data_IF_346003892626
#
_entry.id   IF_346003892626
#
_cell.length_a   1.000
_cell.length_b   1.000
_cell.length_c   1.000
_cell.angle_alpha   90.00
_cell.angle_beta   90.00
_cell.angle_gamma   90.00
#
_symmetry.space_group_name_H-M   'P 1'
#
loop_
_entity.id
_entity.type
_entity.pdbx_description
1 polymer ?
#
# COMPACT_ATOMS: atom_id res chain seq x y z
N UNK A 1 21.71 9.25 4.50
CA UNK A 1 19.77 9.40 4.07
C UNK A 1 19.43 7.82 4.09
N UNK A 2 18.93 7.45 4.83
CA UNK A 2 17.98 6.24 4.71
C UNK A 2 17.16 5.75 3.42
N UNK A 3 17.71 5.02 2.82
CA UNK A 3 16.44 4.47 1.84
C UNK A 3 15.30 4.35 2.47
N UNK A 4 14.21 4.52 2.02
CA UNK A 4 13.09 3.98 2.32
C UNK A 4 12.72 2.71 1.89
N UNK A 5 12.64 1.68 2.69
CA UNK A 5 12.32 0.86 1.80
C UNK A 5 11.11 0.00 1.50
N UNK A 6 10.22 0.87 0.15
CA UNK A 6 9.14 0.33 -0.62
C UNK A 6 9.48 0.05 -2.05
N UNK A 7 8.38 -0.23 -2.64
CA UNK A 7 8.04 0.06 -4.32
C UNK A 7 7.19 1.28 -4.44
N UNK A 8 7.00 1.53 -5.60
CA UNK A 8 6.62 3.00 -6.08
C UNK A 8 4.90 3.28 -5.72
N UNK A 9 4.62 1.83 -6.03
CA UNK A 9 3.06 1.65 -5.64
C UNK A 9 3.22 1.59 -4.49
N UNK A 10 3.76 1.65 -3.36
CA UNK A 10 3.51 1.89 -2.09
C UNK A 10 3.40 3.58 -1.72
N UNK A 11 3.42 4.56 -2.89
CA UNK A 11 3.56 6.07 -3.05
C UNK A 11 2.40 6.26 -2.98
N UNK A 12 1.31 7.41 -2.39
CA UNK A 12 0.19 7.79 -3.30
C UNK A 12 0.09 8.58 -3.60
N UNK A 13 1.59 8.73 -4.24
CA UNK A 13 1.46 9.75 -5.44
C UNK A 13 1.58 9.15 -6.71
N UNK A 14 1.52 7.65 -6.80
CA UNK A 14 1.52 6.46 -7.62
C UNK A 14 0.27 6.37 -8.22
N UNK A 15 -0.48 6.28 -9.55
CA UNK A 15 -1.46 6.20 -10.32
C UNK A 15 -1.46 5.36 -10.83
N UNK A 16 -1.73 3.81 -10.79
CA UNK A 16 -2.14 3.12 -11.23
C UNK A 16 -2.64 2.83 -12.69
N UNK A 17 -1.99 2.50 -13.52
CA UNK A 17 -2.19 2.33 -15.28
C UNK A 17 -2.99 1.14 -15.28
N UNK A 18 -1.89 0.01 -15.38
CA UNK A 18 -2.02 -1.50 -15.45
C UNK A 18 -1.40 -2.37 -14.17
N UNK A 19 -1.02 -3.60 -14.59
CA UNK A 19 -0.71 -4.71 -13.90
C UNK A 19 0.82 -4.20 -13.16
N UNK A 20 1.52 -3.36 -14.24
CA UNK A 20 2.78 -3.75 -14.46
C UNK A 20 3.54 -2.23 -14.15
N UNK A 21 2.31 -1.15 -14.17
CA UNK A 21 2.50 0.59 -14.55
C UNK A 21 1.98 1.54 -14.09
N UNK A 22 2.41 2.60 -14.01
CA UNK A 22 1.87 3.94 -13.74
C UNK A 22 2.19 5.01 -13.42
N UNK A 23 1.58 5.65 -13.35
CA UNK A 23 2.05 7.63 -13.03
C UNK A 23 2.15 7.87 -12.22
N UNK A 24 3.56 8.54 -12.18
CA UNK A 24 4.18 9.34 -10.46
C UNK A 24 3.80 10.68 -10.76
N UNK A 25 2.67 11.01 -10.18
CA UNK A 25 2.18 12.24 -9.95
C UNK A 25 2.95 13.55 -9.80
N UNK A 26 3.94 13.25 -9.10
CA UNK A 26 5.18 14.01 -8.64
C UNK A 26 5.71 14.99 -10.15
N UNK A 27 6.27 13.89 -11.15
CA UNK A 27 6.67 13.46 -12.18
C UNK A 27 6.20 14.11 -13.59
N UNK A 28 4.75 13.34 -13.62
CA UNK A 28 4.21 12.82 -14.57
C UNK A 28 4.80 12.37 -15.53
N UNK A 29 5.48 10.84 -15.03
CA UNK A 29 6.81 10.34 -15.71
C UNK A 29 5.80 8.76 -15.63
N UNK A 30 6.16 7.98 -17.11
CA UNK A 30 5.17 6.75 -16.53
C UNK A 30 6.65 6.07 -15.68
N UNK A 31 6.01 5.10 -15.17
CA UNK A 31 6.97 4.26 -14.23
C UNK A 31 6.50 3.02 -13.80
N UNK A 32 7.17 1.84 -13.60
CA UNK A 32 6.92 0.86 -12.98
C UNK A 32 6.33 0.37 -11.91
N UNK A 33 5.54 -0.35 -11.30
CA UNK A 33 5.07 -0.50 -9.99
C UNK A 33 6.50 -1.48 -9.50
N UNK A 34 6.79 -1.98 -9.69
CA UNK A 34 8.12 -2.84 -8.88
C UNK A 34 9.33 -1.52 -8.38
N UNK A 35 9.56 -0.37 -9.32
CA UNK A 35 10.28 0.42 -9.08
C UNK A 35 11.05 1.05 -7.14
N UNK A 36 11.77 1.00 -6.76
CA UNK A 36 12.49 2.03 -6.09
C UNK A 36 11.24 3.57 -5.71
N UNK A 37 10.79 3.05 -4.35
CA UNK A 37 10.66 4.66 -4.09
C UNK A 37 11.51 5.75 -4.20
N UNK A 38 11.32 7.36 -4.12
CA UNK A 38 12.16 8.13 -3.93
C UNK A 38 12.01 9.01 -2.34
N UNK A 39 12.58 10.05 -2.34
CA UNK A 39 12.46 10.67 -1.08
C UNK A 39 11.27 11.66 -0.82
N UNK A 40 10.41 11.51 -2.38
CA UNK A 40 8.78 12.47 -2.32
C UNK A 40 8.13 11.41 -1.79
N UNK A 41 8.29 10.17 -1.08
CA UNK A 41 7.33 9.09 -0.81
C UNK A 41 6.31 9.92 -0.07
N UNK A 42 5.50 9.13 -0.18
CA UNK A 42 4.37 9.63 0.66
C UNK A 42 3.14 8.14 1.34
N UNK A 43 3.20 7.74 1.77
CA UNK A 43 2.35 6.37 2.13
C UNK A 43 1.33 6.16 2.18
N UNK A 44 1.07 5.23 0.94
CA UNK A 44 -0.28 4.69 0.76
C UNK A 44 -0.78 4.00 2.06
N UNK A 45 -2.12 3.79 2.01
CA UNK A 45 -2.96 2.94 2.94
C UNK A 45 -2.87 1.97 2.57
N UNK A 46 -3.04 0.88 3.21
CA UNK A 46 -2.85 -0.64 2.52
C UNK A 46 -3.10 -1.36 3.66
N UNK A 47 -3.69 -2.41 3.41
CA UNK A 47 -3.62 -3.83 4.46
C UNK A 47 -2.86 -4.15 5.53
N UNK A 48 -1.48 -4.11 4.59
CA UNK A 48 0.25 -4.46 5.21
C UNK A 48 0.64 -3.26 6.25
N UNK A 49 0.31 -1.89 5.97
CA UNK A 49 -0.14 -1.06 7.02
C UNK A 49 -0.88 -0.40 8.22
N UNK A 50 -1.87 -1.30 8.28
CA UNK A 50 -2.88 -1.15 8.92
C UNK A 50 -2.69 -2.32 10.55
N UNK A 51 -3.10 -1.22 11.29
CA UNK A 51 -2.70 -1.82 12.68
C UNK A 51 -3.59 -3.37 13.02
N UNK A 52 -5.35 -3.20 12.19
CA UNK A 52 -6.24 -3.92 12.44
C UNK A 52 -6.01 -5.11 10.96
N UNK A 53 -4.51 -5.41 10.42
CA UNK A 53 -4.82 -6.28 9.97
C UNK A 53 -3.61 -7.41 10.38
N UNK A 54 -3.92 -8.47 11.14
CA UNK A 54 -3.18 -9.58 11.69
C UNK A 54 -3.30 -10.93 11.37
N UNK A 55 -2.20 -11.73 11.74
CA UNK A 55 -2.51 -12.96 11.29
C UNK A 55 -1.71 -13.53 10.05
N UNK A 56 -1.05 -12.17 9.41
CA UNK A 56 -0.56 -12.55 8.01
C UNK A 56 0.04 -13.97 7.83
N UNK A 57 0.08 -14.78 6.65
CA UNK A 57 0.69 -15.93 6.64
C UNK A 57 1.53 -15.66 5.28
N UNK A 58 2.73 -16.36 4.77
CA UNK A 58 3.52 -16.10 3.78
C UNK A 58 3.06 -15.77 2.51
N UNK A 59 1.97 -15.62 2.15
CA UNK A 59 0.74 -15.37 0.86
C UNK A 59 0.50 -14.11 1.55
N UNK A 60 0.53 -13.33 2.07
CA UNK A 60 0.49 -12.22 2.33
C UNK A 60 -1.06 -12.05 2.93
N UNK A 61 -1.86 -12.63 3.28
CA UNK A 61 -3.03 -13.08 3.53
C UNK A 61 -3.22 -13.23 5.05
N UNK A 62 -4.35 -12.73 5.28
CA UNK A 62 -4.86 -12.35 6.82
C UNK A 62 -5.85 -11.96 7.05
N UNK A 63 -6.44 -11.68 8.84
CA UNK A 63 -7.36 -11.08 8.89
C UNK A 63 -7.51 -9.61 8.87
N UNK A 64 -8.31 -9.12 8.77
CA UNK A 64 -8.99 -7.54 9.22
C UNK A 64 -9.87 -7.52 10.70
N UNK A 65 -9.41 -7.00 11.65
CA UNK A 65 -10.36 -6.87 12.71
C UNK A 65 -10.93 -5.67 12.88
N UNK A 66 -10.18 -4.58 12.41
CA UNK A 66 -10.60 -3.33 12.50
C UNK A 66 -12.26 -3.25 12.27
N UNK A 67 -13.38 -3.85 12.03
CA UNK A 67 -14.87 -3.56 11.44
C UNK A 67 -15.41 -4.29 12.18
N UNK A 68 -16.98 -4.49 11.96
CA UNK A 68 -18.09 -4.47 12.55
C UNK A 68 -17.89 -6.33 12.92
N UNK A 69 -17.74 -6.77 11.58
CA UNK A 69 -16.92 -8.47 11.43
C UNK A 69 -15.89 -8.40 10.87
N UNK A 70 -15.39 -8.98 11.64
CA UNK A 70 -14.03 -9.82 11.28
C UNK A 70 -13.98 -10.55 9.71
N UNK A 71 -12.58 -10.51 8.72
CA UNK A 71 -12.67 -10.71 7.58
C UNK A 71 -11.65 -11.32 7.42
N UNK A 72 -11.42 -12.18 6.17
CA UNK A 72 -9.80 -12.04 5.51
C UNK A 72 -9.74 -11.04 4.60
N UNK A 73 -8.39 -10.86 4.64
CA UNK A 73 -7.97 -9.97 3.21
C UNK A 73 -6.84 -10.05 3.12
N UNK A 74 -5.98 -9.14 2.04
CA UNK A 74 -4.67 -9.38 1.72
C UNK A 74 -3.74 -8.29 2.05
N UNK A 75 -2.51 -8.02 2.64
CA UNK A 75 -1.86 -6.76 2.25
C UNK A 75 -1.79 -5.47 1.25
N UNK A 76 -2.11 -6.29 0.07
CA UNK A 76 -1.80 -4.88 -0.90
C UNK A 76 -3.08 -3.92 -1.09
N UNK A 77 -4.31 -4.52 -0.28
CA UNK A 77 -5.29 -3.97 -0.50
C UNK A 77 -5.34 -2.72 -0.20
N UNK A 78 -5.89 -1.09 -1.28
CA UNK A 78 -5.26 -0.45 -1.21
C UNK A 78 -6.99 0.14 0.18
N UNK A 79 -6.10 1.24 0.98
CA UNK A 79 -7.13 1.20 2.23
C UNK A 79 -7.60 3.17 2.57
N UNK A 80 -7.23 3.33 1.30
CA UNK A 80 -7.67 4.86 1.43
C UNK A 80 -9.27 5.31 1.95
N UNK A 81 -10.14 4.47 1.57
CA UNK A 81 -11.36 4.52 1.67
C UNK A 81 -11.63 3.77 3.04
N UNK A 82 -11.04 3.34 3.66
CA UNK A 82 -11.52 2.15 4.73
C UNK A 82 -11.41 2.58 5.81
N UNK A 83 -12.55 3.11 6.41
CA UNK A 83 -13.28 3.87 8.40
C UNK A 83 -12.31 3.18 8.81
N UNK A 84 -11.91 1.76 8.95
CA UNK A 84 -11.38 0.68 9.66
C UNK A 84 -9.88 1.06 9.68
N UNK A 85 -8.99 1.62 8.38
CA UNK A 85 -7.47 2.05 8.70
C UNK A 85 -6.94 3.10 9.83
N UNK A 86 -5.95 2.27 10.13
CA UNK A 86 -4.81 2.55 11.46
C UNK A 86 -3.72 2.19 10.97
N UNK A 87 -3.24 3.91 10.74
CA UNK A 87 -1.70 3.35 10.44
C UNK A 87 -0.94 2.63 11.24
N UNK A 88 0.24 2.05 11.24
CA UNK A 88 1.65 0.91 11.94
C UNK A 88 2.43 2.52 11.76
#
# INVERSE_FOLDING_TARGET
MEKMNGKHDDCRNFAPVDAAKGICRKTNTMIFTDTDVCDAMEMMPKCKNCSNFQGVDKDNIGTCVGLKKHGWTYGELIAVTCEGYRQV
#
